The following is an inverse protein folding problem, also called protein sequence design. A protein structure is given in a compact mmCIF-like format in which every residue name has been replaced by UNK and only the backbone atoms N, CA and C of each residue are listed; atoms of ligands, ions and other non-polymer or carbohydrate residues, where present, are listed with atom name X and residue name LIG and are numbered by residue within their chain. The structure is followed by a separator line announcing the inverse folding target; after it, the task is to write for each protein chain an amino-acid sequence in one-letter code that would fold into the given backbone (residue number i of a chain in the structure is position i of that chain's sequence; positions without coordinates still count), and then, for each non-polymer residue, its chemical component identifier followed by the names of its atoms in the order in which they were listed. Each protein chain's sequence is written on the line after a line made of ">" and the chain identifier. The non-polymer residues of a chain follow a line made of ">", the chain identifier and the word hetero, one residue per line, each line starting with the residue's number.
data_IF_546382509768
#
_entry.id   IF_546382509768
#
_cell.length_a   1.000
_cell.length_b   1.000
_cell.length_c   1.000
_cell.angle_alpha   90.00
_cell.angle_beta   90.00
_cell.angle_gamma   90.00
#
_symmetry.space_group_name_H-M   'P 1'
#
loop_
_entity.id
_entity.type
_entity.pdbx_description
1 polymer ?
#
# COMPACT_ATOMS: atom_id res chain seq x y z
N UNK A 1 4.24 -10.49 -12.51
CA UNK A 1 4.00 -10.54 -11.31
C UNK A 1 4.17 -9.24 -10.38
N UNK A 2 2.87 -8.73 -9.72
CA UNK A 2 2.77 -7.38 -9.20
C UNK A 2 3.57 -7.76 -7.38
N UNK A 3 4.13 -6.95 -7.17
CA UNK A 3 5.14 -6.82 -6.23
C UNK A 3 4.75 -5.75 -5.06
N UNK A 4 4.32 -6.43 -3.83
CA UNK A 4 3.54 -5.50 -2.94
C UNK A 4 3.93 -5.45 -1.75
N UNK A 5 4.13 -4.53 -1.10
CA UNK A 5 5.23 -4.57 0.32
C UNK A 5 4.11 -4.34 1.41
N UNK A 6 4.17 -4.79 2.85
CA UNK A 6 2.85 -4.30 3.76
C UNK A 6 3.68 -4.50 4.71
N UNK A 7 3.75 -3.12 5.37
CA UNK A 7 4.55 -2.69 6.86
C UNK A 7 3.34 -1.90 7.81
N UNK A 8 3.27 -3.00 8.70
CA UNK A 8 2.69 -2.36 9.58
C UNK A 8 2.85 -3.54 10.74
N UNK A 9 3.24 -2.87 12.22
CA UNK A 9 3.78 -4.08 13.02
C UNK A 9 2.84 -4.88 14.15
N UNK A 10 1.49 -4.47 13.83
CA UNK A 10 0.74 -5.19 13.75
C UNK A 10 0.21 -6.35 12.90
N UNK A 11 0.48 -7.75 13.70
CA UNK A 11 0.44 -8.65 12.70
C UNK A 11 -1.09 -9.23 12.38
N UNK A 12 -2.21 -8.85 13.08
CA UNK A 12 -3.32 -8.86 12.67
C UNK A 12 -3.70 -8.16 11.86
N UNK A 13 -3.24 -6.86 11.71
CA UNK A 13 -3.50 -5.57 11.13
C UNK A 13 -2.82 -6.20 9.73
N UNK A 14 -2.00 -6.76 9.18
CA UNK A 14 -1.17 -7.39 8.19
C UNK A 14 -2.01 -8.50 7.41
N UNK A 15 -2.61 -9.42 8.26
CA UNK A 15 -3.00 -10.54 8.14
C UNK A 15 -4.38 -10.19 7.08
N UNK A 16 -5.58 -9.04 8.04
CA UNK A 16 -6.40 -8.72 7.62
C UNK A 16 -6.09 -8.02 6.20
N UNK A 17 -5.49 -7.26 5.92
CA UNK A 17 -5.33 -6.45 4.18
C UNK A 17 -4.40 -7.27 4.00
N UNK A 18 -3.70 -8.45 3.89
CA UNK A 18 -2.82 -9.29 2.88
C UNK A 18 -4.01 -10.29 2.26
N UNK A 19 -5.27 -10.78 3.29
CA UNK A 19 -6.57 -11.47 2.35
C UNK A 19 -6.95 -10.57 1.70
N UNK A 20 -7.46 -9.41 2.10
CA UNK A 20 -8.39 -8.67 0.90
C UNK A 20 -7.46 -8.53 -0.05
N UNK A 21 -5.60 -8.39 -0.19
CA UNK A 21 -5.11 -7.87 -1.03
C UNK A 21 -4.79 -9.20 -1.98
N UNK A 22 -4.99 -10.54 -1.64
CA UNK A 22 -5.14 -11.80 -2.60
C UNK A 22 -6.45 -11.61 -3.13
N UNK A 23 -7.07 -11.78 -2.35
CA UNK A 23 -8.77 -11.85 -2.79
C UNK A 23 -8.44 -10.54 -4.08
N UNK A 24 -8.06 -9.60 -3.70
CA UNK A 24 -8.54 -8.41 -5.20
C UNK A 24 -7.59 -9.22 -6.36
N UNK A 25 -6.72 -9.24 -6.30
CA UNK A 25 -5.65 -9.77 -7.49
C UNK A 25 -6.04 -11.15 -7.95
N UNK A 26 -6.86 -12.07 -7.02
CA UNK A 26 -7.17 -13.46 -7.66
C UNK A 26 -8.54 -13.02 -8.85
N UNK A 27 -9.06 -12.52 -7.94
CA UNK A 27 -10.62 -11.54 -8.84
C UNK A 27 -10.21 -11.26 -9.55
N UNK A 28 -9.11 -10.27 -9.92
CA UNK A 28 -7.95 -10.06 -11.41
C UNK A 28 -7.48 -11.17 -11.94
N UNK A 29 -7.18 -12.19 -11.96
CA UNK A 29 -7.06 -13.19 -12.26
C UNK A 29 -5.22 -12.82 -12.52
N UNK A 30 -4.47 -12.07 -11.87
CA UNK A 30 -3.22 -11.63 -11.94
C UNK A 30 -2.27 -11.99 -10.48
N UNK A 31 -1.08 -13.12 -10.96
CA UNK A 31 -0.01 -13.32 -9.91
C UNK A 31 0.50 -12.19 -9.11
N UNK A 32 0.88 -12.36 -7.86
CA UNK A 32 1.42 -11.31 -6.99
C UNK A 32 2.38 -11.76 -5.93
N UNK A 33 2.94 -10.88 -5.09
CA UNK A 33 3.83 -11.38 -4.42
C UNK A 33 3.65 -10.32 -3.33
N UNK A 34 3.51 -11.03 -2.31
CA UNK A 34 3.47 -9.57 -0.73
C UNK A 34 4.85 -10.05 0.03
N UNK A 35 5.50 -8.72 0.38
CA UNK A 35 6.58 -8.58 1.22
C UNK A 35 5.44 -8.39 2.58
N UNK A 36 6.09 -8.93 3.67
CA UNK A 36 5.61 -8.29 4.96
C UNK A 36 6.78 -7.26 5.58
N UNK A 37 7.12 -6.53 5.95
CA UNK A 37 7.81 -5.79 7.17
C UNK A 37 6.76 -5.50 8.57
N UNK A 38 7.31 -5.56 9.73
CA UNK A 38 6.90 -4.89 11.20
C UNK A 38 7.52 -3.91 11.23
N UNK A 39 9.06 -3.57 10.65
CA UNK A 39 9.57 -2.43 10.56
C UNK A 39 9.57 -1.58 9.55
N UNK A 40 9.63 -0.06 9.36
CA UNK A 40 10.02 0.49 8.48
C UNK A 40 11.56 0.81 8.03
N UNK A 41 12.00 0.90 8.81
CA UNK A 41 13.59 0.82 8.78
C UNK A 41 13.82 -0.10 7.94
N UNK A 42 13.43 -1.77 8.46
CA UNK A 42 13.66 -2.92 7.38
C UNK A 42 13.38 -2.84 6.27
N UNK A 43 12.03 -2.18 5.89
CA UNK A 43 11.58 -2.11 4.54
C UNK A 43 12.54 -0.95 3.48
N UNK A 44 12.46 -0.40 4.23
CA UNK A 44 13.37 1.03 3.50
C UNK A 44 14.50 0.54 3.20
N UNK A 45 15.84 -0.56 4.31
CA UNK A 45 16.85 -0.93 3.92
C UNK A 45 16.85 -1.94 2.66
N UNK A 46 15.97 -2.76 2.45
CA UNK A 46 15.58 -3.79 1.94
C UNK A 46 15.70 -2.59 0.44
N UNK A 47 14.45 -1.64 0.52
CA UNK A 47 14.73 -1.33 -1.12
C UNK A 47 15.75 -0.47 -1.48
N UNK A 48 16.31 0.44 -0.24
CA UNK A 48 17.72 1.06 -0.24
C UNK A 48 18.66 0.26 -1.33
N UNK A 49 18.75 -0.33 -0.47
CA UNK A 49 19.71 -1.78 -1.36
C UNK A 49 19.53 -2.94 -2.21
N UNK A 50 18.59 -2.67 -2.74
CA UNK A 50 18.06 -3.56 -3.67
C UNK A 50 17.73 -4.98 -3.42
N UNK A 51 17.86 -5.18 -2.18
CA UNK A 51 17.38 -6.33 -2.09
C UNK A 51 15.52 -7.08 -2.59
N UNK A 52 14.78 -6.11 -2.82
CA UNK A 52 13.29 -5.92 -3.11
C UNK A 52 13.24 -5.00 -4.26
N UNK A 53 11.94 -5.11 -4.99
CA UNK A 53 11.44 -4.43 -5.90
C UNK A 53 9.94 -4.31 -5.42
N UNK A 54 9.51 -3.20 -5.16
CA UNK A 54 8.37 -2.92 -4.55
C UNK A 54 7.30 -2.37 -5.89
N UNK A 55 6.13 -2.81 -6.45
CA UNK A 55 5.79 -1.72 -7.31
C UNK A 55 4.03 -1.07 -6.62
N UNK A 56 3.90 -1.85 -4.71
CA UNK A 56 2.74 -1.06 -4.38
C UNK A 56 3.08 -1.37 -3.07
N UNK A 57 3.11 -0.14 -2.45
CA UNK A 57 3.55 0.01 -0.69
C UNK A 57 1.97 0.65 -0.19
N UNK A 58 1.85 -0.81 1.09
CA UNK A 58 1.02 -0.36 1.86
C UNK A 58 1.79 0.08 3.13
N UNK A 59 1.71 1.37 4.08
CA UNK A 59 2.32 1.85 5.04
C UNK A 59 1.65 2.38 6.38
N UNK A 60 1.99 2.00 7.22
CA UNK A 60 0.77 2.22 8.67
C UNK A 60 1.27 3.69 8.76
N UNK A 61 0.87 4.45 9.22
CA UNK A 61 1.08 6.03 9.43
C UNK A 61 1.61 5.86 10.98
N UNK A 62 1.45 5.25 11.75
CA UNK A 62 1.43 5.26 13.01
C UNK A 62 3.14 4.98 13.15
N UNK A 63 3.23 4.42 12.36
CA UNK A 63 4.80 3.48 12.65
C UNK A 63 5.75 4.14 12.14
N UNK A 64 6.16 5.83 12.35
CA UNK A 64 6.74 6.63 11.91
C UNK A 64 6.61 6.87 9.78
N UNK A 65 5.52 6.17 9.66
CA UNK A 65 5.06 6.04 8.41
C UNK A 65 5.47 6.97 7.57
N UNK A 66 5.48 8.38 8.27
CA UNK A 66 5.35 9.19 7.01
C UNK A 66 6.87 9.80 6.75
N UNK A 67 7.39 9.84 8.29
CA UNK A 67 9.25 9.97 7.98
C UNK A 67 9.95 9.18 7.14
N UNK A 68 9.13 7.28 7.42
CA UNK A 68 9.83 6.54 5.95
C UNK A 68 9.52 6.49 4.10
N UNK A 69 7.89 6.93 4.11
CA UNK A 69 7.92 7.56 3.38
C UNK A 69 8.90 8.84 2.54
N UNK A 70 8.93 10.08 3.14
CA UNK A 70 9.59 10.93 2.93
C UNK A 70 11.13 10.55 2.55
N UNK A 71 12.03 9.21 3.45
CA UNK A 71 12.90 8.89 3.26
C UNK A 71 13.45 8.10 1.91
N UNK A 72 11.72 7.30 1.67
CA UNK A 72 11.50 6.58 -0.05
C UNK A 72 11.87 7.61 -0.95
N UNK A 73 10.93 8.51 -0.80
CA UNK A 73 10.96 9.31 -2.04
C UNK A 73 12.49 10.11 -1.94
N UNK A 74 13.29 10.27 -0.61
CA UNK A 74 14.21 10.84 -1.19
C UNK A 74 15.33 10.39 -1.93
N UNK A 75 15.11 8.68 -1.91
CA UNK A 75 15.85 8.03 -2.96
C UNK A 75 15.55 7.56 -4.05
N UNK A 76 14.26 8.10 -4.27
CA UNK A 76 13.68 8.18 -5.61
C UNK A 76 12.71 6.82 -6.40
N UNK A 77 12.20 6.32 -4.83
CA UNK A 77 11.25 5.54 -4.68
C UNK A 77 10.03 6.15 -5.77
N UNK A 78 9.67 5.19 -6.63
CA UNK A 78 8.38 6.12 -7.15
C UNK A 78 7.02 4.88 -6.84
N UNK A 79 7.14 4.11 -6.45
CA UNK A 79 5.72 3.29 -6.66
C UNK A 79 4.61 3.98 -5.43
N UNK A 80 3.65 3.60 -6.01
CA UNK A 80 2.39 4.50 -5.52
C UNK A 80 2.45 3.98 -3.92
N UNK A 81 2.07 4.29 -2.69
CA UNK A 81 2.25 4.38 -1.05
C UNK A 81 0.63 5.00 -0.90
N UNK A 82 0.16 3.64 0.19
CA UNK A 82 -0.90 3.70 0.32
C UNK A 82 -0.58 3.57 2.15
N UNK A 83 -1.32 4.86 2.50
CA UNK A 83 -0.89 4.88 3.89
C UNK A 83 -2.21 3.91 4.81
N UNK A 84 -1.72 3.68 5.56
CA UNK A 84 -3.21 2.66 6.25
C UNK A 84 -2.97 3.06 7.93
N UNK A 85 -4.20 3.90 8.58
CA UNK A 85 -4.43 4.51 9.99
C UNK A 85 -6.07 4.02 9.97
N UNK A 86 -6.23 4.12 11.60
CA UNK A 86 -7.66 4.38 12.11
C UNK A 86 -7.60 5.99 12.24
N UNK A 87 -7.21 6.61 11.75
CA UNK A 87 -7.29 8.38 11.81
C UNK A 87 -6.75 8.48 10.31
N UNK A 88 -8.51 9.60 9.96
CA UNK A 88 -8.48 10.24 8.74
C UNK A 88 -7.88 11.56 8.73
N UNK A 89 -7.51 12.44 9.70
CA UNK A 89 -6.82 13.59 9.31
C UNK A 89 -5.39 13.19 9.27
N UNK A 90 -4.70 12.15 9.05
CA UNK A 90 -3.74 12.05 8.50
C UNK A 90 -3.63 12.50 6.70
N UNK A 91 -4.76 12.12 6.20
CA UNK A 91 -4.91 12.39 4.73
C UNK A 91 -4.18 13.46 4.30
N UNK A 92 -4.27 14.94 5.26
CA UNK A 92 -3.89 15.83 4.64
C UNK A 92 -2.39 16.01 4.40
N UNK A 93 -1.65 15.56 5.99
CA UNK A 93 0.17 14.80 5.96
C UNK A 93 0.27 14.40 4.50
N UNK A 94 -0.75 13.35 3.91
CA UNK A 94 0.25 11.96 2.97
C UNK A 94 0.02 13.21 1.44
N UNK A 95 -0.09 14.19 1.33
CA UNK A 95 -0.25 14.93 0.16
C UNK A 95 1.93 15.55 -0.23
N UNK A 96 2.07 15.66 0.87
CA UNK A 96 3.79 15.61 1.05
C UNK A 96 4.35 15.18 0.41
N UNK A 97 4.45 13.31 0.79
CA UNK A 97 4.46 12.40 0.26
C UNK A 97 4.27 11.69 -1.34
N UNK A 98 3.43 12.61 -1.78
CA UNK A 98 2.90 12.11 -2.87
C UNK A 98 2.11 10.58 -2.74
N UNK A 99 1.37 10.43 -1.71
CA UNK A 99 0.91 8.94 -1.68
C UNK A 99 -0.44 9.18 -2.34
N UNK A 100 -0.97 8.17 -2.92
CA UNK A 100 -1.63 7.15 -3.77
C UNK A 100 -3.21 7.16 -3.09
N UNK A 101 -3.01 7.28 -1.52
CA UNK A 101 -4.30 7.18 -1.24
C UNK A 101 -4.08 6.75 0.22
N UNK A 102 -4.89 6.50 1.22
CA UNK A 102 -4.81 5.65 2.18
C UNK A 102 -6.17 5.08 2.62
N UNK A 103 -5.70 4.18 3.53
CA UNK A 103 -7.19 3.08 3.79
C UNK A 103 -7.48 3.39 5.55
N UNK A 104 -8.72 3.62 5.64
CA UNK A 104 -8.40 3.84 7.27
C UNK A 104 -9.31 1.94 8.09
N UNK A 105 -8.25 1.95 8.71
CA UNK A 105 -8.53 0.58 9.80
C UNK A 105 -9.82 1.19 10.89
N UNK A 106 -10.88 0.05 10.55
CA UNK A 106 -11.12 -1.55 9.85
C UNK A 106 -11.12 -1.19 8.88
N UNK A 107 -10.63 -2.16 8.05
CA UNK A 107 -10.46 -2.19 6.36
C UNK A 107 -11.71 -2.20 5.96
N UNK A 108 -12.11 -1.40 4.76
CA UNK A 108 -13.10 -1.97 3.95
C UNK A 108 -12.62 -2.17 2.46
N UNK A 109 -13.54 -3.27 2.30
CA UNK A 109 -12.65 -4.54 0.73
C UNK A 109 -13.68 -3.63 -0.57
N UNK A 110 -14.53 -2.74 -0.05
CA UNK A 110 -15.06 -1.83 -1.27
C UNK A 110 -13.88 -0.98 -1.62
N UNK A 111 -13.86 -0.21 -1.09
CA UNK A 111 -12.49 1.16 -0.67
C UNK A 111 -11.39 0.69 -1.13
N UNK A 112 -10.96 -0.58 -0.64
CA UNK A 112 -9.39 -1.37 -1.18
C UNK A 112 -9.65 -1.54 -2.36
N UNK A 113 -10.61 -2.17 -2.98
CA UNK A 113 -10.70 -2.13 -4.57
C UNK A 113 -10.91 -1.21 -5.75
N UNK A 114 -11.67 -0.28 -5.13
CA UNK A 114 -11.55 1.10 -5.92
C UNK A 114 -10.25 1.60 -6.02
N UNK A 115 -9.96 1.95 -4.75
CA UNK A 115 -8.40 2.45 -4.79
C UNK A 115 -7.48 1.87 -5.85
N UNK A 116 -7.47 0.59 -5.28
CA UNK A 116 -6.19 -0.27 -6.25
C UNK A 116 -7.19 0.10 -8.06
N UNK A 117 -7.95 -0.34 -8.00
CA UNK A 117 -8.48 -0.37 -9.53
C UNK A 117 -8.11 1.11 -10.12
N UNK A 118 -8.15 2.51 -9.39
CA UNK A 118 -7.86 3.71 -9.92
C UNK A 118 -6.50 3.53 -9.88
N UNK A 119 -5.63 3.09 -9.01
CA UNK A 119 -4.39 3.21 -8.89
C UNK A 119 -3.38 2.57 -10.08
N UNK A 120 -4.49 0.96 -10.40
CA UNK A 120 -3.65 -0.08 -11.52
C UNK A 120 -3.99 0.20 -12.80
N UNK A 121 -4.99 1.64 -12.57
CA UNK A 121 -5.39 2.31 -14.07
C UNK A 121 -6.34 1.36 -14.91
N UNK A 122 -7.27 0.59 -13.48
CA UNK A 122 -8.14 -0.43 -14.12
C UNK A 122 -9.34 -0.06 -14.83
N UNK A 123 -9.86 -0.20 -15.68
CA UNK A 123 -11.09 0.14 -16.27
C UNK A 123 -12.50 -0.17 -15.34
N UNK A 124 -13.01 0.43 -14.39
CA UNK A 124 -13.86 0.67 -13.49
C UNK A 124 -14.92 0.73 -14.63
N UNK A 125 -14.74 2.42 -15.33
CA UNK A 125 -15.48 2.22 -17.01
C UNK A 125 -16.13 0.92 -17.25
N UNK A 126 -15.40 0.12 -17.61
CA UNK A 126 -16.00 -0.72 -18.51
C UNK A 126 -16.68 -1.52 -18.01
N UNK A 127 -16.68 -1.98 -16.69
CA UNK A 127 -17.48 -2.49 -15.61
C UNK A 127 -18.75 -2.17 -16.12
N UNK A 128 -18.85 -0.40 -15.56
CA UNK A 128 -20.16 -0.01 -15.66
C UNK A 128 -21.04 0.66 -16.51
N UNK A 129 -20.09 1.21 -17.91
CA UNK A 129 -20.80 1.19 -18.90
C UNK A 129 -21.51 0.23 -19.94
N UNK A 130 -21.46 -1.44 -19.26
CA UNK A 130 -21.80 -2.22 -20.38
C UNK A 130 -23.55 -2.18 -19.62
#
# INVERSE_FOLDING_TARGET
>A
MRKIAICDDSKLDRQLLKVAIQTYFENNEEEFKIFEYESGDNLLADIEEGYIEVELLFLDIIMNGMKIARKLRDIQFKAPIIFLTAHAYYAVESYEVQAAGYLLKPYDTNKLTLLLDEILQRSVQKKNCC
#
